data_IF_134543338256
#
_entry.id   IF_134543338256
#
_cell.length_a   1.000
_cell.length_b   1.000
_cell.length_c   1.000
_cell.angle_alpha   90.00
_cell.angle_beta   90.00
_cell.angle_gamma   90.00
#
_symmetry.space_group_name_H-M   'P 1'
#
loop_
_entity.id
_entity.type
_entity.pdbx_description
1 polymer ?
#
# COMPACT_ATOMS: atom_id res chain seq x y z
N UNK A 1 -16.04 -1.13 -7.31
CA UNK A 1 -14.92 -1.14 -7.49
C UNK A 1 -13.77 -1.74 -7.94
N UNK A 2 -13.93 -2.50 -6.80
CA UNK A 2 -12.92 -3.87 -6.61
C UNK A 2 -13.10 -4.50 -8.09
N UNK A 3 -14.35 -5.07 -8.20
CA UNK A 3 -14.76 -6.26 -9.15
C UNK A 3 -14.29 -5.36 -10.79
N UNK A 4 -14.60 -4.36 -11.48
CA UNK A 4 -14.46 -3.98 -12.20
C UNK A 4 -12.66 -3.60 -12.27
N UNK A 5 -12.14 -3.85 -11.55
CA UNK A 5 -10.86 -3.47 -11.17
C UNK A 5 -10.07 -4.72 -11.64
N UNK A 6 -10.57 -5.79 -10.55
CA UNK A 6 -10.24 -7.37 -10.70
C UNK A 6 -10.21 -8.11 -12.14
N UNK A 7 -11.16 -7.50 -12.77
CA UNK A 7 -11.72 -7.76 -14.79
C UNK A 7 -10.72 -6.76 -15.32
N UNK A 8 -10.37 -5.82 -15.03
CA UNK A 8 -9.84 -4.63 -15.18
C UNK A 8 -8.39 -5.36 -15.79
N UNK A 9 -7.51 -5.64 -14.49
CA UNK A 9 -6.52 -6.40 -14.70
C UNK A 9 -6.27 -7.82 -15.14
N UNK A 10 -7.37 -8.26 -15.38
CA UNK A 10 -7.59 -9.65 -15.64
C UNK A 10 -7.46 -9.75 -17.51
N UNK A 11 -6.70 -11.08 -18.14
CA UNK A 11 -7.21 -11.00 -18.96
C UNK A 11 -7.76 -12.72 -19.54
N UNK A 12 -8.53 -12.79 -20.77
CA UNK A 12 -9.27 -13.75 -21.19
C UNK A 12 -8.44 -15.21 -20.36
N UNK A 13 -7.26 -15.28 -20.40
CA UNK A 13 -6.52 -16.70 -20.11
C UNK A 13 -5.49 -16.26 -18.84
N UNK A 14 -5.48 -15.42 -18.21
CA UNK A 14 -4.95 -15.37 -16.67
C UNK A 14 -6.10 -14.52 -16.21
N UNK A 15 -6.65 -14.93 -15.01
CA UNK A 15 -7.09 -14.44 -13.91
C UNK A 15 -6.10 -13.36 -13.03
N UNK A 16 -6.50 -12.93 -12.84
CA UNK A 16 -5.91 -11.87 -11.38
C UNK A 16 -6.89 -11.08 -10.43
N UNK A 17 -6.34 -11.52 -9.26
CA UNK A 17 -7.11 -11.35 -7.87
C UNK A 17 -6.45 -9.69 -7.27
N UNK A 18 -7.35 -9.37 -7.08
CA UNK A 18 -6.67 -8.26 -5.77
C UNK A 18 -6.90 -8.24 -4.47
N UNK A 19 -5.39 -8.27 -4.05
CA UNK A 19 -4.91 -8.71 -2.51
C UNK A 19 -5.36 -7.55 -1.72
N UNK A 20 -5.03 -6.67 -2.11
CA UNK A 20 -5.38 -5.39 -1.15
C UNK A 20 -5.75 -4.17 -2.41
N UNK A 21 -6.98 -3.28 -1.39
CA UNK A 21 -7.47 -2.19 -2.04
C UNK A 21 -7.83 -1.02 -1.01
N UNK A 22 -7.10 0.13 -1.47
CA UNK A 22 -8.27 1.11 -0.82
C UNK A 22 -8.50 2.26 -1.63
N UNK A 23 -10.04 2.95 -1.72
CA UNK A 23 -10.37 3.55 -2.58
C UNK A 23 -10.85 4.43 -1.84
N UNK A 24 -10.68 6.05 -2.30
CA UNK A 24 -11.48 7.50 -2.03
C UNK A 24 -12.01 7.85 -3.20
N UNK A 25 -13.04 8.61 -2.41
CA UNK A 25 -13.76 9.41 -4.18
C UNK A 25 -14.29 10.44 -3.12
N UNK A 26 -13.86 12.24 -3.88
CA UNK A 26 -14.77 13.15 -3.39
C UNK A 26 -16.62 12.75 -3.91
N UNK A 27 -17.10 13.50 -3.19
CA UNK A 27 -18.84 13.24 -3.26
C UNK A 27 -19.36 14.43 -3.83
N UNK A 28 -18.71 15.87 -2.79
CA UNK A 28 -19.21 17.43 -3.04
C UNK A 28 -17.93 17.95 -3.62
N UNK A 29 -18.55 19.27 -3.81
CA UNK A 29 -17.54 20.13 -5.23
C UNK A 29 -17.67 19.90 -5.93
N UNK A 30 -16.69 20.99 -7.33
CA UNK A 30 -16.14 21.25 -8.42
C UNK A 30 -15.40 19.99 -9.22
N UNK A 31 -14.73 19.59 -8.03
CA UNK A 31 -13.37 18.71 -8.55
C UNK A 31 -13.61 17.31 -7.99
N UNK A 32 -14.51 16.56 -8.54
CA UNK A 32 -14.64 15.25 -7.97
C UNK A 32 -14.30 13.98 -8.77
N UNK A 33 -13.18 13.22 -7.66
CA UNK A 33 -12.09 12.71 -8.83
C UNK A 33 -11.94 11.37 -7.63
N UNK A 34 -11.60 10.28 -8.34
CA UNK A 34 -11.07 9.16 -7.26
C UNK A 34 -9.98 8.94 -7.50
N UNK A 35 -9.32 8.53 -5.93
CA UNK A 35 -8.05 8.15 -6.27
C UNK A 35 -8.24 6.14 -5.46
N UNK A 36 -7.45 5.42 -5.93
CA UNK A 36 -7.19 4.63 -5.95
C UNK A 36 -6.11 3.52 -5.91
N UNK A 37 -5.88 2.71 -4.69
CA UNK A 37 -4.28 1.68 -4.78
C UNK A 37 -4.89 0.48 -4.60
N UNK A 38 -4.03 -0.33 -5.37
CA UNK A 38 -4.48 -2.15 -5.00
C UNK A 38 -2.91 -2.66 -5.20
N UNK A 39 -2.96 -3.55 -4.77
CA UNK A 39 -2.39 -4.87 -4.79
C UNK A 39 -2.40 -6.36 -5.15
N UNK A 40 -1.92 -6.46 -6.19
CA UNK A 40 -2.49 -7.89 -6.82
C UNK A 40 -2.00 -9.27 -6.06
N UNK A 41 -2.70 -9.81 -6.06
CA UNK A 41 -1.37 -11.46 -6.04
C UNK A 41 -0.86 -11.52 -6.60
N UNK A 42 -0.88 -11.61 -7.73
CA UNK A 42 0.49 -11.91 -9.02
C UNK A 42 1.11 -10.49 -9.43
N UNK A 43 2.02 -10.44 -9.86
CA UNK A 43 2.46 -9.44 -10.16
C UNK A 43 2.38 -9.68 -11.75
N UNK A 44 1.27 -8.24 -12.61
CA UNK A 44 1.48 -8.90 -14.27
C UNK A 44 1.24 -7.04 -14.97
N UNK A 45 2.04 -7.28 -16.24
CA UNK A 45 1.88 -6.58 -17.03
C UNK A 45 0.54 -5.36 -17.41
N UNK A 46 0.86 -4.60 -16.28
CA UNK A 46 -0.37 -3.64 -16.89
C UNK A 46 -0.27 -2.60 -17.95
N UNK A 47 0.14 -2.80 -19.20
CA UNK A 47 1.03 -1.54 -19.97
C UNK A 47 -0.05 -1.34 -20.92
N UNK A 48 -1.51 -1.39 -21.31
CA UNK A 48 -2.07 -1.26 -22.40
C UNK A 48 -4.01 -0.97 -22.26
N UNK A 49 -4.34 -0.84 -20.79
CA UNK A 49 -5.67 -0.91 -20.83
C UNK A 49 -5.87 1.27 -20.11
N UNK A 50 -5.79 1.70 -20.54
CA UNK A 50 -5.84 3.02 -19.85
C UNK A 50 -7.73 3.65 -19.63
N UNK A 51 -8.27 2.62 -19.80
CA UNK A 51 -9.93 2.93 -19.76
C UNK A 51 -10.67 1.75 -19.06
N UNK A 52 -11.40 1.71 -18.04
CA UNK A 52 -12.07 1.02 -17.30
C UNK A 52 -13.59 1.33 -16.94
N UNK A 53 -14.05 0.59 -17.02
CA UNK A 53 -15.60 0.30 -17.06
C UNK A 53 -16.16 0.31 -15.52
N UNK A 54 -16.75 1.52 -14.80
CA UNK A 54 -17.54 1.44 -13.61
C UNK A 54 -18.59 1.97 -13.59
N UNK A 55 -19.69 0.98 -12.94
CA UNK A 55 -20.88 1.33 -12.75
C UNK A 55 -21.88 1.74 -14.19
N UNK A 56 -20.96 1.40 -15.30
CA UNK A 56 -21.86 1.82 -16.66
C UNK A 56 -20.95 2.64 -17.28
N UNK A 57 -20.19 3.89 -16.35
CA UNK A 57 -19.20 4.73 -17.03
C UNK A 57 -17.94 4.29 -17.15
N UNK A 58 -17.60 4.54 -18.47
CA UNK A 58 -15.98 4.37 -18.47
C UNK A 58 -14.97 5.51 -18.42
N UNK A 59 -14.32 5.24 -17.50
CA UNK A 59 -13.35 6.20 -16.71
C UNK A 59 -11.81 5.89 -17.28
N UNK A 60 -11.01 7.02 -17.37
CA UNK A 60 -9.49 6.88 -17.60
C UNK A 60 -8.65 6.39 -15.74
N UNK A 61 -7.90 5.62 -16.45
CA UNK A 61 -7.08 5.22 -14.98
C UNK A 61 -5.59 6.21 -15.76
N UNK A 62 -5.35 7.16 -15.28
CA UNK A 62 -3.74 7.33 -14.73
C UNK A 62 -2.91 6.28 -14.16
N UNK A 63 -1.92 5.38 -14.94
CA UNK A 63 -1.39 4.75 -14.02
C UNK A 63 0.43 5.38 -13.85
N UNK A 64 0.68 4.70 -12.44
CA UNK A 64 1.75 5.09 -12.01
C UNK A 64 2.23 4.13 -11.49
N UNK A 65 3.59 3.26 -12.24
CA UNK A 65 4.06 2.09 -11.73
C UNK A 65 4.74 2.74 -10.42
N UNK A 66 4.47 1.97 -9.28
CA UNK A 66 5.21 1.64 -8.25
C UNK A 66 6.45 0.90 -7.88
N UNK A 67 7.56 1.37 -7.27
CA UNK A 67 9.04 0.03 -7.31
C UNK A 67 8.48 -0.22 -6.23
N UNK A 68 7.79 -1.96 -5.62
CA UNK A 68 8.26 -1.98 -4.18
C UNK A 68 9.31 -2.20 -4.14
N UNK A 69 10.23 -1.22 -3.15
CA UNK A 69 11.11 -1.20 -2.31
C UNK A 69 10.71 -1.64 -1.38
N UNK A 70 11.32 -3.40 -0.54
CA UNK A 70 11.36 -3.82 0.22
C UNK A 70 11.31 -3.21 1.70
N UNK A 71 12.60 -1.62 1.38
CA UNK A 71 13.08 -1.40 2.69
C UNK A 71 12.46 -0.08 3.29
N UNK A 72 11.06 0.38 1.76
CA UNK A 72 10.14 1.28 2.08
C UNK A 72 8.49 1.55 2.37
N UNK A 73 8.66 0.44 2.93
CA UNK A 73 7.38 -0.14 3.56
C UNK A 73 6.01 1.21 3.74
N UNK A 74 7.02 2.27 4.16
CA UNK A 74 5.96 3.11 4.96
C UNK A 74 5.44 3.82 3.59
N UNK A 75 5.68 3.85 2.59
CA UNK A 75 5.28 5.00 1.39
C UNK A 75 4.05 4.26 0.73
N UNK A 76 3.11 3.02 0.89
CA UNK A 76 2.08 2.70 0.38
C UNK A 76 1.10 3.25 1.82
N UNK A 77 1.38 3.23 3.07
CA UNK A 77 0.81 3.34 3.95
C UNK A 77 0.65 5.44 3.88
N UNK A 78 1.35 5.76 3.65
CA UNK A 78 0.99 7.24 3.62
C UNK A 78 0.30 7.49 2.02
N UNK A 79 0.22 6.61 1.42
CA UNK A 79 -0.66 6.85 -0.24
C UNK A 79 -2.03 6.73 0.41
N UNK A 80 -2.25 5.36 1.19
CA UNK A 80 -3.31 4.52 1.74
C UNK A 80 -4.25 5.92 2.37
N UNK A 81 -3.30 6.60 4.02
CA UNK A 81 -3.57 7.78 4.68
C UNK A 81 -3.79 8.94 3.79
N UNK A 82 -3.65 9.41 2.87
CA UNK A 82 -3.42 10.39 1.93
C UNK A 82 -5.08 10.10 1.34
N UNK A 83 -5.34 8.78 0.56
CA UNK A 83 -6.63 8.39 0.46
C UNK A 83 -7.74 8.69 1.26
N UNK A 84 -7.45 8.24 2.10
CA UNK A 84 -8.56 8.35 3.11
C UNK A 84 -8.68 9.33 4.00
N UNK A 85 -7.74 10.53 3.64
CA UNK A 85 -8.01 11.79 4.31
C UNK A 85 -8.40 13.09 3.47
N UNK A 86 -8.75 12.30 2.21
CA UNK A 86 -9.26 13.20 1.16
C UNK A 86 -10.36 13.95 1.87
N UNK A 87 -11.31 13.93 2.45
CA UNK A 87 -12.56 14.79 2.95
C UNK A 87 -11.69 15.89 3.64
N UNK A 88 -10.62 15.79 4.44
CA UNK A 88 -9.24 16.92 4.97
C UNK A 88 -8.94 17.47 4.90
N UNK A 89 -8.39 16.80 3.41
CA UNK A 89 -7.62 17.66 2.53
C UNK A 89 -8.21 18.59 1.61
N UNK A 90 -9.48 18.10 1.19
CA UNK A 90 -10.15 19.32 0.16
C UNK A 90 -11.38 19.85 0.63
N UNK A 91 -11.70 19.64 2.19
CA UNK A 91 -12.78 20.26 3.02
C UNK A 91 -14.37 20.33 2.82
N UNK A 92 -14.11 18.48 1.80
CA UNK A 92 -14.88 18.36 1.08
C UNK A 92 -15.71 16.76 1.78
N UNK A 93 -17.52 16.64 1.32
CA UNK A 93 -17.02 15.25 1.72
C UNK A 93 -16.64 14.50 0.97
N UNK A 94 -15.83 12.79 1.37
CA UNK A 94 -15.12 11.78 0.91
C UNK A 94 -15.89 10.62 1.41
N UNK A 95 -15.88 9.52 0.51
CA UNK A 95 -16.37 7.98 0.91
C UNK A 95 -14.96 7.55 0.50
N UNK A 96 -14.35 6.50 1.83
CA UNK A 96 -13.22 5.97 1.64
C UNK A 96 -13.95 4.05 1.82
N UNK A 97 -13.48 3.25 0.81
CA UNK A 97 -13.57 2.15 1.02
C UNK A 97 -11.97 0.94 0.91
N UNK A 98 -12.16 0.15 1.92
CA UNK A 98 -10.74 -1.00 2.10
C UNK A 98 -11.49 -2.16 2.09
N UNK A 99 -10.37 -2.92 1.44
CA UNK A 99 -10.40 -4.41 1.23
C UNK A 99 -9.32 -5.01 1.37
N UNK A 100 -9.33 -5.89 1.97
CA UNK A 100 -7.97 -7.10 2.24
C UNK A 100 -7.45 -6.25 3.52
N UNK A 101 -6.31 -7.46 3.87
CA UNK A 101 -5.93 -7.06 5.52
C UNK A 101 -4.04 -6.60 4.76
N UNK A 102 -3.45 -5.32 4.72
CA UNK A 102 -2.20 -5.16 4.59
C UNK A 102 -1.45 -5.78 6.23
N UNK A 103 -0.86 -7.27 6.09
CA UNK A 103 -0.07 -7.60 7.42
C UNK A 103 0.87 -5.94 7.45
N UNK A 104 0.59 -5.03 8.06
CA UNK A 104 2.20 -4.59 8.16
C UNK A 104 2.44 -4.43 9.70
N UNK A 105 3.81 -4.68 9.86
CA UNK A 105 4.48 -4.75 11.35
C UNK A 105 4.89 -3.48 11.74
N UNK A 106 4.45 -2.12 10.83
CA UNK A 106 4.43 -0.88 11.69
C UNK A 106 3.73 -0.67 12.71
N UNK A 107 4.15 -0.61 13.89
CA UNK A 107 3.65 -0.44 15.21
C UNK A 107 2.86 -1.70 16.24
N UNK A 108 3.77 -2.72 15.60
CA UNK A 108 4.35 -4.08 16.47
C UNK A 108 4.97 -3.79 17.32
N UNK A 109 5.08 -4.55 18.62
CA UNK A 109 5.66 -4.62 19.35
C UNK A 109 7.11 -5.51 18.91
N UNK A 110 8.26 -5.16 19.12
CA UNK A 110 8.96 -6.19 18.59
C UNK A 110 9.22 -7.09 19.02
N UNK A 111 8.57 -8.39 18.88
CA UNK A 111 8.96 -9.51 19.49
C UNK A 111 9.91 -10.27 19.31
N UNK A 112 10.25 -11.50 20.33
CA UNK A 112 11.08 -12.48 19.78
C UNK A 112 11.37 -12.74 18.49
N UNK A 113 10.64 -12.90 18.29
CA UNK A 113 10.61 -14.12 16.62
C UNK A 113 11.32 -12.79 15.49
N UNK A 114 10.87 -11.64 15.53
CA UNK A 114 11.41 -10.47 14.89
C UNK A 114 12.80 -10.38 15.20
N UNK A 115 13.21 -10.60 16.50
CA UNK A 115 14.93 -10.19 17.15
C UNK A 115 15.58 -11.08 16.42
N UNK A 116 15.48 -12.32 16.15
CA UNK A 116 15.57 -13.70 15.80
C UNK A 116 16.03 -13.76 14.28
N UNK A 117 14.83 -13.34 13.60
CA UNK A 117 14.76 -12.97 12.43
C UNK A 117 15.84 -12.06 11.81
N UNK A 118 15.89 -10.81 12.76
CA UNK A 118 16.85 -9.50 12.28
C UNK A 118 18.06 -10.02 12.38
N UNK A 119 18.65 -10.86 13.65
CA UNK A 119 19.64 -11.42 13.69
C UNK A 119 20.30 -12.71 13.00
N UNK A 120 19.06 -13.25 12.15
CA UNK A 120 19.94 -14.00 10.74
C UNK A 120 20.15 -13.23 9.58
N UNK A 121 20.21 -11.82 9.09
CA UNK A 121 20.13 -11.15 7.87
C UNK A 121 21.42 -11.06 7.69
N UNK A 122 21.78 -10.78 6.45
CA UNK A 122 23.22 -10.95 6.14
C UNK A 122 24.06 -9.95 6.46
N UNK A 123 23.28 -8.41 7.03
CA UNK A 123 24.13 -6.70 7.24
C UNK A 123 23.41 -6.45 8.45
N UNK A 124 23.87 -5.63 9.05
CA UNK A 124 23.68 -4.98 10.30
C UNK A 124 22.34 -3.80 9.55
N UNK A 125 22.85 -3.05 8.47
CA UNK A 125 21.82 -2.26 7.57
C UNK A 125 20.59 -2.90 7.69
N UNK A 126 20.63 -3.95 6.83
CA UNK A 126 19.54 -4.59 6.76
C UNK A 126 18.85 -4.88 7.94
N UNK A 127 19.15 -5.45 8.75
CA UNK A 127 18.72 -5.89 9.89
C UNK A 127 18.08 -4.44 10.62
N UNK A 128 18.87 -3.54 10.71
CA UNK A 128 18.38 -2.15 11.14
C UNK A 128 17.07 -1.66 10.25
N UNK A 129 17.08 -1.92 8.75
CA UNK A 129 16.51 -1.41 8.07
C UNK A 129 14.76 -2.46 8.75
N UNK A 130 14.86 -4.05 8.42
CA UNK A 130 14.03 -4.65 8.88
C UNK A 130 13.11 -4.12 9.92
N UNK A 131 13.67 -3.94 11.30
CA UNK A 131 13.54 -3.69 12.71
C UNK A 131 12.44 -1.82 12.60
N UNK A 132 13.42 -1.18 11.95
CA UNK A 132 12.74 0.15 11.84
C UNK A 132 11.57 0.20 11.30
N UNK A 133 11.17 -1.09 10.24
CA UNK A 133 9.60 -0.94 9.45
C UNK A 133 9.09 -1.59 10.73
N UNK A 134 9.20 -2.33 11.17
CA UNK A 134 8.68 -2.90 12.40
C UNK A 134 8.30 -1.90 13.28
N UNK A 135 9.39 -1.27 14.14
CA UNK A 135 8.78 0.06 15.04
C UNK A 135 10.19 0.71 15.52
N UNK A 136 9.94 2.05 14.23
CA UNK A 136 10.97 3.15 14.71
C UNK A 136 11.07 3.29 15.98
N UNK A 137 10.67 3.20 16.73
CA UNK A 137 10.79 3.81 18.16
C UNK A 137 11.82 3.04 19.09
N UNK A 138 10.97 1.54 18.62
CA UNK A 138 12.04 0.31 19.19
C UNK A 138 13.43 0.64 18.94
N UNK A 139 13.88 0.99 17.75
CA UNK A 139 15.19 1.09 17.58
C UNK A 139 16.07 1.87 17.72
N UNK A 140 15.43 3.25 17.73
CA UNK A 140 16.20 4.31 18.33
C UNK A 140 16.26 4.29 19.86
N UNK A 141 15.36 3.64 20.70
CA UNK A 141 15.97 2.90 21.83
C UNK A 141 16.77 1.67 22.26
N UNK A 142 17.40 1.17 21.04
CA UNK A 142 18.03 0.27 21.26
C UNK A 142 19.40 -0.02 20.68
N UNK A 143 19.08 0.82 19.65
CA UNK A 143 20.52 1.41 18.61
C UNK A 143 22.11 1.54 19.12
N UNK A 144 21.24 2.24 20.33
CA UNK A 144 22.68 2.08 21.53
C UNK A 144 23.36 0.96 21.78
N UNK A 145 22.63 0.09 21.92
CA UNK A 145 23.19 -1.39 22.29
C UNK A 145 24.12 -2.06 21.68
N UNK A 146 23.66 -1.66 19.83
CA UNK A 146 23.56 -2.40 19.08
C UNK A 146 25.46 -1.92 17.98
N UNK A 147 25.67 -0.75 19.12
CA UNK A 147 26.79 -0.04 18.86
C UNK A 147 28.55 -1.21 19.26
N UNK A 148 28.02 -1.99 20.61
CA UNK A 148 28.89 -2.60 21.12
C UNK A 148 29.09 -4.23 20.75
N UNK A 149 28.63 -4.66 19.77
CA UNK A 149 28.59 -6.25 19.01
C UNK A 149 29.61 -5.85 17.84
#
# INVERSE_FOLDING_TARGET
MKEALTTWCSTKTNKENIKYLAYGKTTEGNNKHGYVFFILENQVDIMRKPFVNINGKEMKINFSPFTKLDAFDGSYLSIIDDIKNQSKKHKTKAVFEEYGNLKTTKGYKVGDSMIEQSLRMNSKAEAIAYLRNISPAWVMNNEKIQRNV
#
